data_IF_528916934186
#
_entry.id   IF_528916934186
#
_cell.length_a   1.000
_cell.length_b   1.000
_cell.length_c   1.000
_cell.angle_alpha   90.00
_cell.angle_beta   90.00
_cell.angle_gamma   90.00
#
_symmetry.space_group_name_H-M   'P 1'
#
loop_
_entity.id
_entity.type
_entity.pdbx_description
1 polymer ?
#
# COMPACT_ATOMS: atom_id res chain seq x y z
N UNK A 1 -4.39 -39.18 1.56
CA UNK A 1 -5.79 -39.07 0.16
C UNK A 1 -5.18 -37.97 -0.27
N UNK A 2 -4.90 -38.21 -2.01
CA UNK A 2 -4.69 -37.15 -2.69
C UNK A 2 -6.04 -35.97 -2.91
N UNK A 3 -5.96 -34.74 -2.88
CA UNK A 3 -7.11 -34.22 -3.04
C UNK A 3 -6.48 -32.93 -4.49
N UNK A 4 -7.38 -33.35 -5.36
CA UNK A 4 -7.08 -32.23 -6.72
C UNK A 4 -7.69 -30.75 -6.45
N UNK A 5 -8.17 -30.60 -4.92
CA UNK A 5 -9.13 -29.36 -4.78
C UNK A 5 -7.94 -28.87 -3.61
N UNK A 6 -8.07 -27.34 -3.60
CA UNK A 6 -7.67 -26.45 -2.38
C UNK A 6 -8.97 -25.03 -2.28
N UNK A 7 -8.86 -25.25 -1.33
CA UNK A 7 -10.18 -23.98 -0.61
C UNK A 7 -9.20 -22.95 -0.02
N UNK A 8 -9.17 -21.76 -0.77
CA UNK A 8 -8.65 -20.42 -0.03
C UNK A 8 -9.99 -19.43 0.30
N UNK A 9 -9.50 -19.54 1.48
CA UNK A 9 -10.82 -18.28 2.10
C UNK A 9 -10.09 -16.98 2.45
N UNK A 10 -10.55 -16.13 1.67
CA UNK A 10 -10.36 -14.30 1.99
C UNK A 10 -11.62 -13.96 2.65
N UNK A 11 -11.28 -12.30 3.48
CA UNK A 11 -12.20 -11.77 4.60
C UNK A 11 -13.39 -11.68 3.31
N UNK A 12 -13.61 -11.03 2.33
CA UNK A 12 -14.53 -11.09 1.45
C UNK A 12 -15.57 -12.57 0.28
N UNK A 13 -14.79 -13.79 0.63
CA UNK A 13 -15.26 -14.97 0.03
C UNK A 13 -14.10 -16.59 0.11
N UNK A 14 -14.67 -17.18 -0.70
CA UNK A 14 -13.84 -18.00 -0.75
C UNK A 14 -13.79 -18.49 -2.29
N UNK A 15 -12.72 -19.07 -2.04
CA UNK A 15 -12.19 -19.49 -3.94
C UNK A 15 -11.88 -21.03 -4.05
N UNK A 16 -12.27 -22.13 -4.40
CA UNK A 16 -12.04 -23.22 -4.97
C UNK A 16 -11.39 -23.32 -5.86
N UNK A 17 -10.17 -24.03 -6.01
CA UNK A 17 -9.07 -24.03 -7.23
C UNK A 17 -8.94 -25.79 -7.29
N UNK A 18 -8.95 -26.37 -8.33
CA UNK A 18 -9.24 -27.95 -8.69
C UNK A 18 -7.54 -27.82 -9.57
N UNK A 19 -6.56 -28.77 -9.44
CA UNK A 19 -5.38 -28.84 -10.10
C UNK A 19 -5.53 -29.95 -10.69
N UNK A 20 -5.34 -30.26 -12.15
CA UNK A 20 -5.25 -30.93 -12.95
C UNK A 20 -4.33 -32.96 -12.39
N UNK A 21 -3.39 -32.14 -11.49
CA UNK A 21 -2.65 -33.67 -10.84
C UNK A 21 -3.25 -33.29 -9.08
N UNK A 22 -3.00 -34.74 -8.59
CA UNK A 22 -3.25 -34.14 -6.92
C UNK A 22 -2.42 -33.44 -6.44
N UNK A 23 -3.03 -32.57 -5.37
CA UNK A 23 -1.90 -32.46 -4.15
C UNK A 23 -1.67 -33.25 -2.79
N UNK A 24 -0.69 -33.31 -2.64
CA UNK A 24 0.07 -34.56 -1.59
C UNK A 24 0.06 -33.82 -0.41
N UNK A 25 -0.38 -34.45 0.87
CA UNK A 25 0.15 -34.20 2.34
C UNK A 25 1.51 -33.59 2.96
N UNK A 26 2.43 -33.95 1.75
CA UNK A 26 4.00 -33.66 2.13
C UNK A 26 4.37 -32.32 2.12
N UNK A 27 3.87 -31.55 1.67
CA UNK A 27 4.42 -29.64 1.26
C UNK A 27 3.45 -28.91 2.67
N UNK A 28 3.00 -29.98 3.51
CA UNK A 28 2.67 -28.53 4.35
C UNK A 28 2.95 -28.78 6.08
N UNK A 29 3.89 -29.74 5.99
CA UNK A 29 4.28 -30.27 6.96
C UNK A 29 5.65 -29.08 7.68
N UNK A 30 5.10 -28.16 8.29
CA UNK A 30 5.88 -26.91 9.32
C UNK A 30 4.58 -26.22 9.84
N UNK A 31 4.09 -26.69 11.07
CA UNK A 31 4.15 -27.92 11.43
C UNK A 31 4.26 -27.43 13.31
N UNK A 32 2.96 -26.37 13.91
CA UNK A 32 2.40 -26.43 14.88
C UNK A 32 1.75 -25.73 15.45
N UNK A 33 0.56 -25.17 14.33
CA UNK A 33 -0.52 -23.66 14.33
C UNK A 33 -1.79 -25.17 13.31
N UNK A 34 -1.13 -25.71 13.45
CA UNK A 34 -2.64 -26.63 12.06
C UNK A 34 -3.04 -27.82 13.18
N UNK A 35 -2.58 -28.14 14.85
CA UNK A 35 -3.30 -28.66 15.41
C UNK A 35 -4.70 -28.59 16.12
N UNK A 36 -4.63 -27.47 16.63
CA UNK A 36 -5.41 -26.88 17.12
C UNK A 36 -7.01 -26.54 16.40
N UNK A 37 -6.53 -26.35 14.62
CA UNK A 37 -7.68 -26.03 13.75
C UNK A 37 -7.85 -27.76 13.42
N UNK A 38 -7.55 -28.39 13.44
CA UNK A 38 -7.94 -30.29 12.83
C UNK A 38 -8.76 -30.76 13.68
N UNK A 39 -8.39 -30.98 15.03
CA UNK A 39 -9.28 -31.34 15.94
C UNK A 39 -10.70 -30.22 16.00
N UNK A 40 -11.04 -29.01 15.66
CA UNK A 40 -12.45 -28.42 15.58
C UNK A 40 -12.89 -28.48 14.32
N UNK A 41 -11.89 -28.70 12.88
CA UNK A 41 -12.52 -29.33 11.21
C UNK A 41 -13.24 -30.49 11.75
N UNK A 42 -12.62 -31.87 12.37
CA UNK A 42 -13.00 -32.85 12.34
C UNK A 42 -14.04 -33.20 13.15
N UNK A 43 -14.73 -32.38 13.46
CA UNK A 43 -15.85 -32.67 14.81
C UNK A 43 -17.27 -31.64 14.05
N UNK A 44 -16.53 -30.67 13.10
CA UNK A 44 -17.65 -30.63 11.65
C UNK A 44 -17.92 -31.15 10.73
N UNK A 45 -16.98 -31.66 10.38
CA UNK A 45 -16.97 -33.38 9.13
C UNK A 45 -17.81 -34.09 9.81
N UNK A 46 -17.51 -34.54 11.40
CA UNK A 46 -18.45 -35.80 11.56
C UNK A 46 -20.17 -35.40 12.04
N UNK A 47 -20.35 -34.05 12.18
CA UNK A 47 -21.67 -33.23 12.35
C UNK A 47 -22.05 -33.48 10.86
N UNK A 48 -21.85 -33.40 9.72
CA UNK A 48 -21.93 -32.88 8.69
C UNK A 48 -22.40 -34.28 7.82
N UNK A 49 -21.78 -35.95 8.14
CA UNK A 49 -21.49 -36.60 8.18
C UNK A 49 -23.30 -37.39 8.76
N UNK A 50 -23.99 -36.94 9.53
CA UNK A 50 -25.15 -37.54 10.04
C UNK A 50 -26.59 -36.62 9.52
N UNK A 51 -26.58 -35.95 8.70
CA UNK A 51 -27.48 -35.55 8.38
C UNK A 51 -28.35 -36.24 7.21
N UNK A 52 -29.47 -36.25 7.66
CA UNK A 52 -30.63 -37.80 7.00
C UNK A 52 -31.03 -37.47 6.00
N UNK A 53 -30.12 -36.03 4.84
CA UNK A 53 -30.39 -35.43 3.11
C UNK A 53 -29.52 -35.98 2.78
N UNK A 54 -29.86 -37.20 1.16
CA UNK A 54 -29.11 -37.35 0.46
C UNK A 54 -28.16 -36.92 -0.17
N UNK A 55 -27.41 -37.46 -0.80
CA UNK A 55 -26.73 -37.15 -2.21
C UNK A 55 -26.58 -35.52 -3.01
N UNK A 56 -25.67 -34.67 -2.66
CA UNK A 56 -24.99 -33.65 -2.97
C UNK A 56 -24.57 -33.29 -3.79
N UNK A 57 -25.32 -34.44 -5.00
CA UNK A 57 -24.27 -34.65 -6.18
C UNK A 57 -25.24 -33.93 -7.38
N UNK A 58 -26.18 -32.95 -6.88
CA UNK A 58 -26.49 -31.84 -8.15
C UNK A 58 -26.16 -30.95 -8.11
N UNK A 59 -25.28 -30.31 -6.83
CA UNK A 59 -24.92 -28.67 -6.17
C UNK A 59 -23.51 -28.44 -7.11
N UNK A 60 -22.59 -29.47 -7.62
CA UNK A 60 -21.27 -29.71 -7.99
C UNK A 60 -21.69 -29.11 -9.35
N UNK A 61 -22.37 -29.21 -10.32
CA UNK A 61 -22.17 -28.93 -11.92
C UNK A 61 -22.44 -27.04 -12.49
N UNK A 62 -22.64 -26.77 -11.42
CA UNK A 62 -22.78 -24.66 -11.55
C UNK A 62 -21.05 -24.82 -11.30
N UNK A 63 -19.88 -25.33 -11.60
CA UNK A 63 -18.57 -24.33 -11.15
C UNK A 63 -18.10 -24.53 -12.70
N UNK A 64 -18.35 -22.67 -12.78
CA UNK A 64 -17.58 -21.79 -14.00
C UNK A 64 -16.12 -21.78 -13.92
N UNK A 65 -15.60 -22.77 -14.52
CA UNK A 65 -14.24 -22.98 -14.78
C UNK A 65 -13.81 -22.34 -15.72
N UNK A 66 -13.18 -21.16 -15.31
CA UNK A 66 -12.44 -20.32 -16.43
C UNK A 66 -11.04 -19.90 -16.58
N UNK A 67 -11.21 -20.18 -17.97
CA UNK A 67 -9.99 -20.12 -18.60
C UNK A 67 -8.42 -18.94 -18.38
N UNK A 68 -7.30 -19.64 -18.44
CA UNK A 68 -6.46 -18.28 -18.15
C UNK A 68 -6.22 -17.72 -18.50
N UNK A 69 -6.42 -17.29 -20.10
CA UNK A 69 -7.30 -16.05 -20.11
C UNK A 69 -7.63 -15.20 -19.61
N UNK A 70 -9.51 -15.55 -19.14
CA UNK A 70 -10.25 -14.66 -18.41
C UNK A 70 -9.59 -14.38 -17.01
N UNK A 71 -8.77 -15.22 -16.44
CA UNK A 71 -8.36 -15.17 -15.07
C UNK A 71 -7.10 -13.80 -15.41
N UNK A 72 -6.35 -14.03 -16.19
CA UNK A 72 -5.78 -12.84 -16.53
C UNK A 72 -6.74 -11.24 -16.78
N UNK A 73 -7.39 -11.51 -17.42
CA UNK A 73 -8.06 -10.03 -18.16
C UNK A 73 -9.18 -9.90 -16.84
N UNK A 74 -9.70 -10.80 -16.28
CA UNK A 74 -10.28 -10.39 -15.09
C UNK A 74 -9.38 -9.17 -13.34
N UNK A 75 -7.95 -9.92 -13.52
CA UNK A 75 -7.24 -9.47 -12.63
C UNK A 75 -6.67 -8.27 -13.29
N UNK A 76 -6.42 -7.73 -15.02
CA UNK A 76 -6.01 -6.77 -15.20
C UNK A 76 -7.09 -5.39 -14.75
N UNK A 77 -8.30 -6.08 -15.68
CA UNK A 77 -9.60 -5.38 -14.97
C UNK A 77 -9.71 -4.42 -13.39
N UNK A 78 -9.37 -5.67 -12.58
CA UNK A 78 -9.61 -5.45 -11.08
C UNK A 78 -8.19 -4.26 -10.73
N UNK A 79 -7.03 -4.41 -11.48
CA UNK A 79 -6.22 -3.27 -11.16
C UNK A 79 -6.39 -2.01 -11.49
N UNK A 80 -6.40 -2.13 -13.06
CA UNK A 80 -7.42 -1.29 -13.54
C UNK A 80 -8.60 -0.03 -12.69
N UNK A 81 -9.32 -0.78 -12.41
CA UNK A 81 -10.70 -0.18 -11.56
C UNK A 81 -10.42 0.24 -10.12
N UNK A 82 -9.21 -0.79 -9.58
CA UNK A 82 -8.84 -0.29 -8.07
C UNK A 82 -7.65 1.07 -8.55
N UNK A 83 -6.88 1.17 -9.16
CA UNK A 83 -6.01 2.22 -9.53
C UNK A 83 -7.17 3.40 -9.85
N UNK A 84 -8.24 3.33 -10.97
CA UNK A 84 -8.74 4.38 -10.88
C UNK A 84 -9.77 4.88 -10.21
N UNK A 85 -10.09 4.22 -9.07
CA UNK A 85 -11.03 4.50 -7.84
C UNK A 85 -9.87 5.44 -6.79
N UNK A 86 -8.83 4.25 -6.57
CA UNK A 86 -6.96 5.03 -5.90
C UNK A 86 -7.47 6.81 -6.92
N UNK A 87 -7.52 7.03 -7.78
CA UNK A 87 -6.95 8.07 -8.42
C UNK A 87 -8.11 9.10 -8.42
N UNK A 88 -9.27 8.97 -8.41
CA UNK A 88 -10.79 9.70 -7.99
C UNK A 88 -10.54 10.02 -6.76
N UNK A 89 -10.68 9.17 -6.16
CA UNK A 89 -10.29 9.45 -4.73
C UNK A 89 -9.10 10.56 -4.11
N UNK A 90 -7.98 10.57 -4.65
CA UNK A 90 -6.97 11.46 -4.70
C UNK A 90 -7.33 12.27 -4.92
N UNK A 91 -8.16 12.62 -6.25
CA UNK A 91 -8.75 14.12 -7.36
C UNK A 91 -10.20 14.56 -5.90
N UNK A 92 -10.59 13.93 -5.68
CA UNK A 92 -11.47 14.45 -4.70
C UNK A 92 -11.18 15.03 -3.59
N UNK A 93 -10.31 14.55 -3.41
CA UNK A 93 -9.90 14.92 -1.47
C UNK A 93 -9.37 16.01 -1.62
N UNK A 94 -8.59 15.97 -2.99
CA UNK A 94 -7.38 17.45 -3.41
C UNK A 94 -8.26 18.57 -3.41
N UNK A 95 -9.13 18.47 -4.26
CA UNK A 95 -10.06 19.45 -4.14
C UNK A 95 -11.24 19.80 -3.66
N UNK A 96 -11.75 18.99 -2.85
CA UNK A 96 -12.37 18.94 -1.62
C UNK A 96 -12.34 19.66 -0.06
N UNK A 97 -10.42 19.87 -0.26
CA UNK A 97 -10.36 20.40 1.21
C UNK A 97 -9.65 21.84 0.87
N UNK A 98 -8.88 22.54 1.74
CA UNK A 98 -7.86 23.54 1.68
C UNK A 98 -6.89 22.99 2.16
N UNK A 99 -5.54 23.45 1.64
CA UNK A 99 -3.92 23.08 1.70
C UNK A 99 -3.28 24.46 1.70
N UNK A 100 -2.70 24.10 2.76
CA UNK A 100 -1.42 25.47 3.35
C UNK A 100 0.07 24.99 2.13
N UNK A 101 0.13 24.01 2.69
CA UNK A 101 1.72 23.51 1.68
C UNK A 101 1.62 22.69 0.29
N UNK A 102 2.27 22.42 -0.83
CA UNK A 102 2.53 21.51 -1.37
C UNK A 102 3.91 20.77 -1.02
N UNK A 103 4.35 19.83 -0.60
CA UNK A 103 5.20 19.57 -0.57
C UNK A 103 5.53 18.51 -0.88
N UNK A 104 7.93 17.91 -1.06
CA UNK A 104 7.93 16.98 -1.21
C UNK A 104 8.99 16.33 -0.16
N UNK A 105 8.69 14.96 -0.26
CA UNK A 105 9.69 14.43 0.74
C UNK A 105 10.84 13.38 -0.21
N UNK A 106 12.19 13.89 -0.19
CA UNK A 106 13.40 12.79 -0.93
C UNK A 106 14.02 12.65 0.08
N UNK A 107 14.66 10.72 0.26
CA UNK A 107 15.78 10.23 0.79
C UNK A 107 16.84 10.31 0.47
N UNK A 108 17.58 10.61 1.31
CA UNK A 108 18.87 9.78 1.62
C UNK A 108 19.47 8.42 1.48
N UNK A 109 20.21 8.34 0.44
CA UNK A 109 20.73 6.61 0.16
C UNK A 109 21.14 6.48 1.46
N UNK A 110 22.27 7.33 1.86
CA UNK A 110 23.21 6.42 2.96
C UNK A 110 22.12 6.88 4.89
N UNK A 111 20.62 7.00 4.53
CA UNK A 111 20.09 7.12 5.76
C UNK A 111 19.35 5.89 5.37
N UNK A 112 18.39 5.62 4.30
CA UNK A 112 17.19 4.77 4.55
C UNK A 112 17.52 3.88 2.49
N UNK A 113 17.20 2.55 2.90
CA UNK A 113 16.99 2.18 1.28
C UNK A 113 15.90 2.56 0.43
N UNK A 114 16.09 3.48 -0.17
CA UNK A 114 15.22 4.61 -1.09
C UNK A 114 14.75 3.72 -2.05
N UNK A 115 15.24 2.39 -2.51
CA UNK A 115 14.22 1.91 -3.47
C UNK A 115 13.41 0.54 -3.43
N UNK A 116 13.57 0.57 -2.32
CA UNK A 116 11.86 -0.54 -1.31
C UNK A 116 11.19 0.60 -0.66
N UNK A 117 10.08 0.45 -1.63
CA UNK A 117 8.78 0.96 -1.45
C UNK A 117 7.94 1.11 0.34
N UNK A 118 8.43 -0.47 0.24
CA UNK A 118 7.94 -0.41 1.52
C UNK A 118 8.79 0.04 3.11
N UNK A 119 9.94 -0.10 2.93
CA UNK A 119 10.56 0.48 3.87
C UNK A 119 10.70 2.22 3.90
N UNK A 120 10.34 2.34 2.60
CA UNK A 120 9.94 4.27 2.69
C UNK A 120 8.95 4.88 3.08
N UNK A 121 7.96 3.58 2.67
CA UNK A 121 6.25 4.01 3.29
C UNK A 121 6.08 3.98 4.76
N UNK A 122 7.31 2.60 5.24
CA UNK A 122 7.32 2.64 6.25
C UNK A 122 7.37 3.73 7.24
N UNK A 123 8.67 4.32 6.58
CA UNK A 123 9.71 5.25 7.53
C UNK A 123 8.94 6.62 7.37
N UNK A 124 7.61 7.14 6.24
CA UNK A 124 7.51 7.89 5.96
C UNK A 124 5.76 8.44 7.02
N UNK A 125 5.39 7.24 7.13
CA UNK A 125 4.45 6.56 7.84
C UNK A 125 4.62 7.41 9.69
N UNK A 126 5.81 6.61 9.57
CA UNK A 126 6.22 6.86 11.38
C UNK A 126 6.87 8.21 11.49
N UNK A 127 7.32 8.94 10.71
CA UNK A 127 7.35 10.56 10.61
C UNK A 127 6.00 11.27 11.15
N UNK A 128 5.25 11.36 10.04
CA UNK A 128 3.95 11.75 9.97
C UNK A 128 3.36 11.15 11.14
N UNK A 129 2.90 10.54 11.89
CA UNK A 129 2.63 9.75 13.30
C UNK A 129 3.28 10.45 14.24
N UNK A 130 4.53 10.59 14.30
CA UNK A 130 5.27 11.69 15.16
C UNK A 130 5.13 13.07 15.34
N UNK A 131 4.99 13.50 14.11
CA UNK A 131 4.93 15.00 13.47
C UNK A 131 3.67 15.19 14.02
N UNK A 132 2.26 14.63 13.88
CA UNK A 132 0.88 14.87 14.36
C UNK A 132 0.91 14.74 15.71
N UNK A 133 1.44 13.60 16.38
CA UNK A 133 1.66 13.57 17.84
C UNK A 133 2.31 14.63 18.40
N UNK A 134 3.32 15.16 17.89
CA UNK A 134 4.14 16.47 18.78
C UNK A 134 3.90 17.65 18.53
N UNK A 135 3.31 18.21 16.92
CA UNK A 135 3.15 19.10 16.69
C UNK A 135 2.33 19.79 15.91
N UNK A 136 1.36 18.95 15.63
CA UNK A 136 -0.01 18.89 14.35
C UNK A 136 -0.77 17.90 14.40
N UNK A 137 -1.68 18.00 15.94
CA UNK A 137 -2.79 17.15 16.27
C UNK A 137 -3.66 16.66 15.19
N UNK A 138 -3.85 17.88 14.52
CA UNK A 138 -5.17 18.11 12.99
C UNK A 138 -4.42 18.25 11.83
N UNK A 139 -3.08 17.82 11.73
CA UNK A 139 -2.69 17.85 10.78
C UNK A 139 -3.71 17.02 9.52
N UNK A 140 -4.23 17.62 8.53
CA UNK A 140 -4.39 16.84 7.53
C UNK A 140 -3.15 16.77 6.14
N UNK A 141 -3.26 15.18 5.85
CA UNK A 141 -2.17 15.44 4.94
C UNK A 141 -2.94 14.58 3.92
N UNK A 142 -2.10 14.38 2.18
CA UNK A 142 -2.60 13.57 1.00
C UNK A 142 -1.34 13.30 0.52
N UNK A 143 -0.59 12.05 0.65
CA UNK A 143 0.38 11.73 0.40
C UNK A 143 0.59 10.88 -0.86
N UNK A 144 1.34 10.93 -1.92
CA UNK A 144 1.40 9.86 -3.26
C UNK A 144 2.80 9.83 -3.00
N UNK A 145 3.31 8.33 -3.25
CA UNK A 145 4.49 8.22 -3.62
C UNK A 145 4.85 7.93 -5.34
N UNK A 146 5.33 8.37 -6.08
CA UNK A 146 6.68 8.65 -7.27
C UNK A 146 8.04 7.92 -7.26
N UNK A 147 7.93 7.47 -8.49
CA UNK A 147 9.36 7.47 -8.43
C UNK A 147 9.93 8.10 -9.67
N UNK A 148 11.02 8.62 -8.78
CA UNK A 148 12.13 10.07 -9.03
C UNK A 148 12.85 9.33 -10.68
N UNK A 149 13.24 10.10 -11.50
CA UNK A 149 13.66 10.17 -12.40
C UNK A 149 15.17 9.85 -12.20
N UNK A 150 15.67 8.71 -12.93
CA UNK A 150 17.36 7.86 -12.68
C UNK A 150 18.09 8.93 -12.94
N UNK A 151 18.80 9.32 -11.58
CA UNK A 151 20.22 10.38 -11.68
C UNK A 151 21.41 9.66 -12.10
N UNK A 152 22.08 10.36 -12.85
CA UNK A 152 23.29 9.93 -13.05
C UNK A 152 24.08 8.75 -11.90
N UNK A 153 24.34 7.90 -12.92
CA UNK A 153 25.14 6.46 -11.19
C UNK A 153 24.04 5.68 -11.11
N UNK A 154 23.04 5.93 -11.56
CA UNK A 154 21.97 4.85 -10.87
C UNK A 154 21.17 4.30 -11.46
N UNK A 155 20.33 2.82 -11.27
CA UNK A 155 20.33 1.69 -12.18
C UNK A 155 18.63 1.74 -12.18
N UNK A 156 18.36 2.08 -10.53
CA UNK A 156 16.88 2.10 -10.69
C UNK A 156 16.25 3.42 -9.96
N UNK A 157 15.20 3.96 -10.47
CA UNK A 157 14.62 5.10 -9.84
C UNK A 157 14.06 5.06 -8.56
N UNK A 158 14.63 5.80 -7.86
CA UNK A 158 14.45 6.05 -6.08
C UNK A 158 12.78 6.00 -5.89
N UNK A 159 12.32 6.09 -5.19
CA UNK A 159 11.25 6.44 -4.34
C UNK A 159 11.16 8.21 -3.70
N UNK A 160 10.51 8.90 -4.54
CA UNK A 160 9.89 10.09 -3.42
C UNK A 160 8.90 10.11 -3.06
N UNK A 161 8.09 11.04 -2.08
CA UNK A 161 6.41 11.45 -1.78
C UNK A 161 6.18 12.86 -2.47
N UNK A 162 5.17 13.31 -2.39
CA UNK A 162 4.64 14.41 -3.06
C UNK A 162 3.43 14.48 -2.11
N UNK A 163 3.18 15.68 -1.76
CA UNK A 163 1.66 15.62 -0.88
C UNK A 163 1.45 17.08 -0.87
N UNK A 164 0.05 16.96 -0.14
CA UNK A 164 -0.53 18.42 0.28
C UNK A 164 -0.97 18.29 1.72
N UNK A 165 -0.41 19.17 2.48
CA UNK A 165 -0.92 19.30 4.09
C UNK A 165 -1.62 20.40 4.39
N UNK A 166 -2.17 20.51 5.60
CA UNK A 166 -2.80 21.23 6.44
C UNK A 166 -2.45 21.49 7.36
N UNK A 167 -3.42 22.40 8.52
CA UNK A 167 -3.63 22.43 9.47
C UNK A 167 -1.81 22.37 10.51
N UNK A 168 -0.80 22.89 10.06
CA UNK A 168 -0.12 22.25 10.53
C UNK A 168 0.69 22.73 11.73
N UNK A 169 -0.23 23.40 12.71
CA UNK A 169 -0.09 23.73 13.83
C UNK A 169 1.72 24.24 14.51
N UNK A 170 2.49 23.45 15.29
CA UNK A 170 3.88 23.92 15.71
C UNK A 170 4.77 23.41 15.01
N UNK A 171 4.46 23.03 13.13
CA UNK A 171 5.68 22.34 12.72
C UNK A 171 6.48 23.52 12.33
N UNK A 172 7.75 22.94 12.65
CA UNK A 172 8.67 23.85 12.23
C UNK A 172 9.50 24.06 10.97
N UNK A 173 9.26 25.14 10.15
CA UNK A 173 9.61 25.37 8.80
C UNK A 173 10.81 26.12 8.60
N UNK A 174 12.14 26.07 7.97
CA UNK A 174 13.20 26.72 7.75
C UNK A 174 13.24 27.14 6.28
N UNK A 175 13.23 28.32 5.80
CA UNK A 175 13.76 28.93 4.50
C UNK A 175 15.03 27.67 3.83
N UNK A 176 14.86 27.82 3.01
CA UNK A 176 15.61 26.65 2.11
C UNK A 176 16.27 27.23 0.94
N UNK A 177 17.81 26.96 1.45
CA UNK A 177 18.86 27.65 1.20
C UNK A 177 19.60 26.88 0.00
N UNK A 178 19.75 27.56 -0.87
CA UNK A 178 20.72 26.55 -2.14
C UNK A 178 22.59 26.44 -1.72
N UNK A 179 22.61 25.43 -1.57
CA UNK A 179 24.27 25.04 -0.79
C UNK A 179 25.16 25.41 -2.17
N UNK A 180 25.33 25.74 -2.81
CA UNK A 180 26.39 26.44 -4.09
C UNK A 180 26.17 27.82 -3.52
N UNK A 181 25.01 28.62 -3.79
CA UNK A 181 24.82 29.99 -3.76
C UNK A 181 24.69 30.47 -2.40
N UNK A 182 24.75 29.99 -1.13
CA UNK A 182 23.92 30.10 0.13
C UNK A 182 22.69 31.47 -0.26
N UNK A 183 22.13 31.23 -1.43
CA UNK A 183 20.89 31.91 -1.46
C UNK A 183 19.85 31.22 -1.12
N UNK A 184 18.10 32.01 -0.46
CA UNK A 184 17.25 31.63 -0.41
C UNK A 184 16.60 31.50 -1.88
N UNK A 185 16.27 30.12 -1.69
CA UNK A 185 15.27 29.19 -2.60
C UNK A 185 13.84 29.69 -3.02
N UNK A 186 13.36 30.09 -3.82
CA UNK A 186 12.38 30.11 -4.86
C UNK A 186 11.96 29.17 -5.95
N UNK A 187 10.32 28.90 -6.08
CA UNK A 187 10.09 28.14 -7.09
C UNK A 187 10.55 29.12 -8.16
N UNK A 188 10.06 28.99 -9.44
CA UNK A 188 9.91 29.45 -10.63
C UNK A 188 9.09 30.44 -10.63
N UNK A 189 7.63 30.71 -10.24
CA UNK A 189 7.02 31.23 -9.93
C UNK A 189 7.27 32.82 -8.76
N UNK A 190 8.61 31.96 -8.25
CA UNK A 190 8.59 33.78 -7.17
C UNK A 190 8.14 32.88 -5.96
N UNK A 191 7.52 31.88 -5.67
CA UNK A 191 7.19 31.70 -4.32
C UNK A 191 8.09 30.70 -3.16
N UNK A 192 8.19 31.33 -1.99
CA UNK A 192 9.24 30.78 -1.06
C UNK A 192 9.02 29.42 -0.64
N UNK A 193 9.91 28.29 -1.27
CA UNK A 193 10.67 27.30 -0.71
C UNK A 193 11.25 27.01 1.12
N UNK A 194 10.43 26.26 1.56
CA UNK A 194 10.58 25.78 2.86
C UNK A 194 11.32 24.46 2.95
N UNK A 195 11.71 24.21 3.96
CA UNK A 195 12.19 22.66 4.42
C UNK A 195 11.44 22.41 6.31
N UNK A 196 11.15 21.23 6.37
CA UNK A 196 10.91 20.84 7.73
C UNK A 196 12.07 20.47 8.40
N UNK A 197 12.08 21.12 9.69
CA UNK A 197 13.40 20.75 10.37
C UNK A 197 13.46 19.32 11.03
N UNK A 198 12.19 18.99 11.32
CA UNK A 198 11.83 18.16 12.17
C UNK A 198 12.55 16.37 11.14
N UNK A 199 12.22 16.68 9.54
CA UNK A 199 12.68 15.47 8.86
C UNK A 199 14.23 15.15 8.91
N UNK A 200 14.07 14.37 9.22
CA UNK A 200 15.94 13.26 9.14
C UNK A 200 16.18 11.97 8.07
N UNK A 201 15.46 12.10 7.39
CA UNK A 201 15.69 10.66 6.25
C UNK A 201 15.99 11.15 4.90
N UNK A 202 16.36 13.01 4.96
CA UNK A 202 16.63 13.53 3.54
C UNK A 202 16.31 14.25 3.36
N UNK A 203 15.94 15.44 2.17
CA UNK A 203 15.51 16.53 2.05
C UNK A 203 14.31 16.66 2.07
N UNK A 204 13.44 17.49 2.01
CA UNK A 204 12.28 18.06 2.00
C UNK A 204 11.89 19.21 1.46
N UNK A 205 11.14 19.86 0.47
CA UNK A 205 10.62 20.76 0.26
C UNK A 205 9.13 21.62 1.01
N UNK A 206 9.01 22.59 0.87
CA UNK A 206 7.26 22.61 1.88
C UNK A 206 7.16 24.46 0.69
N UNK A 207 6.35 24.33 -0.39
CA UNK A 207 5.92 25.76 -1.27
C UNK A 207 4.44 25.84 -0.55
N UNK A 208 4.48 27.39 -0.02
CA UNK A 208 2.79 27.38 -0.04
C UNK A 208 1.59 27.33 -1.06
N UNK A 209 0.74 26.61 -0.63
CA UNK A 209 -0.52 26.18 -1.94
C UNK A 209 -1.11 27.76 -1.75
N UNK A 210 -1.29 28.30 -3.21
CA UNK A 210 -1.30 29.50 -3.37
C UNK A 210 -2.83 29.04 -3.88
N UNK A 211 -3.90 29.50 -4.14
CA UNK A 211 -4.98 28.77 -4.97
C UNK A 211 -5.44 29.91 -5.99
#
# INVERSE_FOLDING_TARGET
MAYNLQKIEFLDGTQYRIYGTPVTERQYMSGEKLRLQSDAIDEKIRIHQQTPWGTFADEVDNIEVLSIDEIIARKRRSVISSTNRSKTMLYNYARSNEWDYFITLTFNKDKIDRYDYKVVSQAVRKWLDNTKRKYAPNLKYLLVPELHTLKKGETTPAWHFHGLISNTGDIKFTRAIDPHTNKEMFTDSGIPIFNFKSYKLGFTTATPYTR
#
